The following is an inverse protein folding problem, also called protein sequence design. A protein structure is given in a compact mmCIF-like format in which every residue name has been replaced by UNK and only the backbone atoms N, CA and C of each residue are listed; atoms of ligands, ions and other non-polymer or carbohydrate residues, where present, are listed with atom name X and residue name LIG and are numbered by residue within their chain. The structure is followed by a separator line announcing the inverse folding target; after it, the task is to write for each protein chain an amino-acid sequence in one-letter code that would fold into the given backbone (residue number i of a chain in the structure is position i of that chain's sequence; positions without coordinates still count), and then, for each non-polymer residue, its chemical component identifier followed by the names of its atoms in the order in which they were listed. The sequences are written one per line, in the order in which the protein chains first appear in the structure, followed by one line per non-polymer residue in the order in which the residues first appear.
data_IF_185606750528
#
_entry.id   IF_185606750528
#
_cell.length_a   1.000
_cell.length_b   1.000
_cell.length_c   1.000
_cell.angle_alpha   90.00
_cell.angle_beta   90.00
_cell.angle_gamma   90.00
#
_symmetry.space_group_name_H-M   'P 1'
#
loop_
_entity.id
_entity.type
_entity.pdbx_description
1 polymer ?
#
# COMPACT_ATOMS: atom_id res chain seq x y z
N UNK A 1 7.29 0.57 16.21
CA UNK A 1 6.01 0.11 16.85
C UNK A 1 5.82 -1.65 16.82
N UNK A 2 5.21 -2.22 18.15
CA UNK A 2 4.78 -3.57 18.48
C UNK A 2 4.13 -4.15 17.16
N UNK A 3 4.74 -5.51 16.87
CA UNK A 3 3.72 -6.17 15.85
C UNK A 3 2.06 -6.28 16.16
N UNK A 4 1.46 -6.11 17.69
CA UNK A 4 0.47 -5.63 17.99
C UNK A 4 -0.26 -4.68 17.83
N UNK A 5 0.71 -3.31 17.70
CA UNK A 5 -0.31 -2.32 17.39
C UNK A 5 0.07 -2.44 16.09
N UNK A 6 0.77 -2.41 15.12
CA UNK A 6 0.54 -2.59 13.57
C UNK A 6 -0.30 -3.74 13.00
N UNK A 7 -1.38 -4.60 13.82
CA UNK A 7 -2.09 -5.85 13.36
C UNK A 7 -3.40 -5.15 13.98
N UNK A 8 -3.25 -4.15 14.99
CA UNK A 8 -4.82 -3.52 15.29
C UNK A 8 -4.86 -2.08 14.49
N UNK A 9 -3.96 -1.16 13.84
CA UNK A 9 -4.15 -0.50 13.11
C UNK A 9 -4.46 -0.85 11.85
N UNK A 10 -3.74 -1.87 11.14
CA UNK A 10 -4.10 -2.58 9.85
C UNK A 10 -5.55 -2.89 9.93
N UNK A 11 -6.81 -2.54 10.79
CA UNK A 11 -7.90 -3.40 10.46
C UNK A 11 -8.49 -1.69 10.85
N UNK A 12 -8.06 -1.01 10.72
CA UNK A 12 -8.81 0.43 10.89
C UNK A 12 -9.49 0.78 9.56
N UNK A 13 -10.45 1.01 9.13
CA UNK A 13 -11.47 1.25 8.15
C UNK A 13 -11.42 3.03 8.23
N UNK A 14 -10.94 3.33 6.89
CA UNK A 14 -10.96 4.72 6.66
C UNK A 14 -11.95 4.98 5.42
N UNK A 15 -12.39 5.66 5.90
CA UNK A 15 -13.63 6.29 4.89
C UNK A 15 -13.50 7.42 3.90
N UNK A 16 -12.19 7.89 5.05
CA UNK A 16 -12.45 9.76 3.54
C UNK A 16 -11.22 9.40 1.98
N UNK A 17 -12.07 9.59 1.38
CA UNK A 17 -11.25 9.28 0.01
C UNK A 17 -10.18 10.09 0.24
N UNK A 18 -10.23 11.32 0.53
CA UNK A 18 -8.32 11.97 1.10
C UNK A 18 -7.57 11.68 1.95
N UNK A 19 -8.30 11.02 2.97
CA UNK A 19 -7.14 9.84 3.87
C UNK A 19 -6.30 8.84 3.20
N UNK A 20 -8.02 7.98 2.44
CA UNK A 20 -6.78 6.79 1.55
C UNK A 20 -6.18 7.12 0.68
N UNK A 21 -6.00 8.35 0.01
CA UNK A 21 -5.20 8.38 -1.30
C UNK A 21 -3.56 9.08 -0.07
N UNK A 22 -3.95 9.56 0.92
CA UNK A 22 -2.90 10.25 1.92
C UNK A 22 -2.03 8.72 2.44
N UNK A 23 -2.82 7.99 3.03
CA UNK A 23 -2.00 6.82 3.24
C UNK A 23 -1.45 5.83 1.88
N UNK A 24 -1.80 5.58 1.17
CA UNK A 24 -1.65 5.01 -0.33
C UNK A 24 -0.41 6.02 -0.12
N UNK A 25 -0.10 7.13 -0.84
CA UNK A 25 0.99 7.97 -1.15
C UNK A 25 1.97 7.84 -0.06
N UNK A 26 1.92 8.16 1.45
CA UNK A 26 2.98 7.80 2.70
C UNK A 26 3.39 6.31 2.64
N UNK A 27 2.35 5.06 2.52
CA UNK A 27 2.96 4.07 2.14
C UNK A 27 3.94 3.91 1.39
N UNK A 28 3.80 4.38 -0.21
CA UNK A 28 4.75 4.09 -1.13
C UNK A 28 5.84 5.23 -1.07
N UNK A 29 5.39 6.10 -0.56
CA UNK A 29 7.01 7.06 0.14
C UNK A 29 8.03 6.31 0.91
N UNK A 30 7.58 5.45 1.57
CA UNK A 30 8.47 5.15 2.87
C UNK A 30 8.67 3.97 2.67
N UNK A 31 7.63 2.72 2.33
CA UNK A 31 8.05 1.47 1.71
C UNK A 31 8.08 1.32 0.49
N UNK A 32 7.80 1.89 -0.47
CA UNK A 32 8.21 2.28 -2.11
C UNK A 32 9.29 2.21 -2.89
N UNK A 33 10.04 1.57 -3.38
CA UNK A 33 11.13 1.38 -4.22
C UNK A 33 10.53 1.95 -6.13
N UNK A 34 10.97 2.67 -6.87
CA UNK A 34 10.62 2.62 -8.36
C UNK A 34 11.89 1.96 -8.78
N UNK A 35 11.74 1.16 -9.69
CA UNK A 35 12.34 0.50 -10.60
C UNK A 35 12.03 0.29 -12.21
N UNK A 36 13.11 0.50 -13.07
CA UNK A 36 12.90 0.03 -14.50
C UNK A 36 13.21 -1.22 -14.99
N UNK A 37 11.84 -1.55 -15.21
CA UNK A 37 11.83 -3.32 -15.67
C UNK A 37 11.14 -3.28 -17.35
N UNK A 38 12.39 -3.79 -17.95
CA UNK A 38 12.45 -4.14 -19.67
C UNK A 38 11.36 -2.64 -19.98
N UNK A 39 12.34 -1.12 -20.01
CA UNK A 39 11.50 0.27 -20.46
C UNK A 39 10.30 0.27 -19.52
N UNK A 40 9.70 0.22 -18.47
CA UNK A 40 8.46 0.39 -18.27
C UNK A 40 9.19 0.86 -16.58
N UNK A 41 8.21 1.79 -15.77
CA UNK A 41 8.62 2.04 -14.59
C UNK A 41 7.57 1.24 -13.83
N UNK A 42 8.42 0.46 -12.66
CA UNK A 42 7.52 -0.47 -11.80
C UNK A 42 7.61 0.12 -10.17
N UNK A 43 6.27 0.06 -9.70
CA UNK A 43 6.43 0.59 -8.12
C UNK A 43 6.50 -0.72 -7.79
N UNK A 44 7.52 -0.92 -6.65
CA UNK A 44 7.35 -2.03 -5.28
C UNK A 44 7.38 -1.07 -3.89
N UNK A 45 6.96 -2.19 -3.45
CA UNK A 45 6.68 -2.20 -1.72
C UNK A 45 6.65 -3.20 -0.74
N UNK A 46 7.75 -3.18 0.05
CA UNK A 46 7.99 -4.52 0.69
C UNK A 46 7.25 -3.69 2.48
N UNK A 47 6.23 -4.72 2.89
CA UNK A 47 5.68 -4.59 4.05
C UNK A 47 5.51 -5.24 5.06
N UNK A 48 5.79 -5.12 6.28
CA UNK A 48 5.89 -6.02 7.13
C UNK A 48 5.08 -7.28 7.65
N UNK A 49 3.98 -6.61 7.33
CA UNK A 49 2.08 -7.53 7.48
C UNK A 49 1.50 -7.96 6.15
N UNK A 50 1.05 -9.19 5.59
CA UNK A 50 0.63 -9.29 4.85
C UNK A 50 -1.04 -8.80 4.17
N UNK A 51 -1.60 -8.41 5.85
CA UNK A 51 -2.64 -7.68 5.52
C UNK A 51 -2.44 -6.15 5.46
N UNK A 52 -1.68 -5.78 5.12
CA UNK A 52 -1.29 -4.08 4.85
C UNK A 52 -0.89 -4.44 3.46
N UNK A 53 -0.36 -5.27 2.67
CA UNK A 53 -0.35 -5.89 1.32
C UNK A 53 -1.31 -5.76 0.81
N UNK A 54 -2.04 -6.76 1.31
CA UNK A 54 -3.80 -6.71 0.70
C UNK A 54 -4.49 -5.57 0.96
N UNK A 55 -4.70 -4.80 1.27
CA UNK A 55 -5.13 -3.63 1.77
C UNK A 55 -4.86 -2.70 1.21
N UNK A 56 -3.48 -2.54 0.79
CA UNK A 56 -2.75 -1.43 -0.20
C UNK A 56 -2.89 -2.00 -1.96
N UNK A 57 -3.32 -3.17 -1.84
CA UNK A 57 -3.27 -3.44 -3.31
C UNK A 57 -4.99 -3.36 -3.57
N UNK A 58 -6.13 -3.19 -2.64
CA UNK A 58 -7.60 -2.84 -2.73
C UNK A 58 -7.35 -1.46 -3.32
N UNK A 59 -7.02 -0.48 -2.25
CA UNK A 59 -6.71 0.90 -2.51
C UNK A 59 -6.01 1.62 -3.62
N UNK A 60 -5.07 0.78 -3.96
CA UNK A 60 -4.78 1.33 -5.55
C UNK A 60 -5.73 0.88 -6.46
N UNK A 61 -6.39 -0.21 -6.43
CA UNK A 61 -7.39 -0.65 -7.31
C UNK A 61 -9.02 0.57 -7.39
N UNK A 62 -8.57 0.50 -6.28
CA UNK A 62 -10.39 1.46 -5.66
C UNK A 62 -9.94 2.58 -5.95
N UNK A 63 -8.75 3.44 -6.01
CA UNK A 63 -8.72 4.40 -6.01
C UNK A 63 -7.93 5.37 -7.19
N UNK A 64 -7.51 4.45 -8.25
CA UNK A 64 -6.63 4.56 -9.27
C UNK A 64 -7.05 3.46 -10.43
N UNK A 65 -7.95 2.21 -10.41
CA UNK A 65 -7.57 1.30 -11.23
C UNK A 65 -7.02 0.78 -11.53
N UNK A 66 -5.68 0.61 -11.51
CA UNK A 66 -4.47 0.11 -11.09
C UNK A 66 -4.48 -1.62 -10.49
N UNK A 67 -4.25 -2.94 -11.14
CA UNK A 67 -3.81 -3.59 -10.05
C UNK A 67 -2.42 -4.10 -10.05
N UNK A 68 -2.46 -4.25 -8.64
CA UNK A 68 -1.07 -4.80 -7.90
C UNK A 68 -0.95 -6.47 -7.52
N UNK A 69 0.29 -6.63 -7.90
CA UNK A 69 0.65 -8.18 -7.05
C UNK A 69 0.87 -8.51 -6.00
N UNK A 70 1.10 -8.80 -5.29
CA UNK A 70 1.06 -9.61 -3.93
C UNK A 70 1.62 -10.51 -3.54
N UNK A 71 2.79 -11.01 -3.45
CA UNK A 71 3.43 -12.01 -3.15
C UNK A 71 3.43 -12.52 -1.41
#
# INVERSE_FOLDING_TARGET
MTAEVKDELSRLVVNSVSARRAEVASLLRFAGGLHIVAGRVVVEAEVDLGIIARRLRKDIYDLYGYNAVVH
#
